data_IF_491597929176
#
_entry.id   IF_491597929176
#
_cell.length_a   1.000
_cell.length_b   1.000
_cell.length_c   1.000
_cell.angle_alpha   90.00
_cell.angle_beta   90.00
_cell.angle_gamma   90.00
#
_symmetry.space_group_name_H-M   'P 1'
#
loop_
_entity.id
_entity.type
_entity.pdbx_description
1 polymer ?
#
# COMPACT_ATOMS: atom_id res chain seq x y z
N UNK A 1 -5.74 -13.30 -17.91
CA UNK A 1 -5.57 -12.81 -16.11
C UNK A 1 -6.69 -11.69 -15.75
N UNK A 2 -7.77 -11.84 -15.14
CA UNK A 2 -8.64 -10.39 -14.78
C UNK A 2 -8.09 -9.93 -13.03
N UNK A 3 -7.52 -8.86 -13.58
CA UNK A 3 -7.06 -7.93 -12.33
C UNK A 3 -7.85 -6.99 -12.15
N UNK A 4 -8.21 -6.85 -10.20
CA UNK A 4 -8.97 -5.30 -9.88
C UNK A 4 -7.28 -4.82 -8.83
N UNK A 5 -7.47 -4.11 -9.38
CA UNK A 5 -6.68 -3.00 -8.95
C UNK A 5 -7.25 -1.43 -8.24
N UNK A 6 -7.31 -1.96 -6.58
CA UNK A 6 -7.67 -0.78 -5.45
C UNK A 6 -6.30 0.04 -5.53
N UNK A 7 -7.26 1.71 -6.20
CA UNK A 7 -6.44 2.85 -5.67
C UNK A 7 -6.98 4.09 -5.31
N UNK A 8 -6.49 4.85 -4.82
CA UNK A 8 -7.53 6.36 -4.34
C UNK A 8 -6.90 7.54 -5.26
N UNK A 9 -7.42 8.19 -6.11
CA UNK A 9 -7.23 9.41 -6.73
C UNK A 9 -7.29 10.62 -5.92
N UNK A 10 -6.35 11.56 -5.83
CA UNK A 10 -6.33 12.80 -5.04
C UNK A 10 -7.20 13.83 -5.89
N UNK A 11 -7.67 14.73 -5.67
CA UNK A 11 -8.03 15.95 -5.92
C UNK A 11 -7.42 16.25 -7.38
N UNK A 12 -8.35 16.24 -8.64
CA UNK A 12 -7.89 16.59 -9.71
C UNK A 12 -7.75 18.34 -9.83
N UNK A 13 -6.84 19.32 -10.17
CA UNK A 13 -6.68 20.02 -10.59
C UNK A 13 -6.37 21.15 -9.34
N UNK A 14 -6.21 20.30 -8.22
CA UNK A 14 -6.19 20.85 -7.03
C UNK A 14 -3.76 21.22 -6.99
N UNK A 15 -3.46 20.34 -7.67
CA UNK A 15 -1.99 20.33 -7.48
C UNK A 15 -1.22 19.57 -9.41
N UNK A 16 -0.62 20.40 -9.90
CA UNK A 16 -0.20 20.29 -11.22
C UNK A 16 0.74 19.26 -11.01
N UNK A 17 1.30 18.89 -9.75
CA UNK A 17 2.51 17.56 -9.44
C UNK A 17 1.40 16.92 -9.59
N UNK A 18 1.04 16.76 -8.40
CA UNK A 18 -0.12 14.91 -8.14
C UNK A 18 -0.82 14.89 -9.75
N UNK A 19 -1.27 16.01 -9.96
CA UNK A 19 -1.87 15.32 -11.78
C UNK A 19 -1.50 15.01 -12.56
N UNK A 20 0.10 15.64 -12.47
CA UNK A 20 1.15 14.64 -13.21
C UNK A 20 1.38 13.31 -13.15
N UNK A 21 1.51 12.99 -11.62
CA UNK A 21 1.86 11.52 -11.20
C UNK A 21 0.68 10.38 -11.52
N UNK A 22 -0.41 11.37 -11.06
CA UNK A 22 -1.75 10.28 -11.30
C UNK A 22 -2.25 10.27 -12.78
N UNK A 23 -2.04 10.74 -13.61
CA UNK A 23 -1.50 10.69 -15.28
C UNK A 23 -0.73 9.49 -15.81
N UNK A 24 0.47 10.01 -15.12
CA UNK A 24 1.71 8.92 -15.68
C UNK A 24 0.85 7.25 -14.64
N UNK A 25 0.81 7.53 -13.53
CA UNK A 25 0.38 6.45 -13.14
C UNK A 25 -0.71 5.05 -14.08
N UNK A 26 -1.54 6.06 -14.05
CA UNK A 26 -2.76 5.72 -15.13
C UNK A 26 -2.21 4.89 -16.13
N UNK A 27 -1.61 5.47 -17.36
CA UNK A 27 -0.40 5.35 -18.39
C UNK A 27 0.45 4.39 -18.13
N UNK A 28 1.12 4.19 -17.12
CA UNK A 28 1.80 2.92 -16.90
C UNK A 28 0.57 1.89 -16.75
N UNK A 29 -0.48 1.28 -15.72
CA UNK A 29 -1.11 1.09 -15.55
C UNK A 29 -1.83 0.28 -17.22
N UNK A 30 -2.00 1.23 -18.16
CA UNK A 30 -2.15 0.92 -19.69
C UNK A 30 -1.80 0.22 -20.24
N UNK A 31 -0.53 1.02 -19.94
CA UNK A 31 1.23 -0.21 -20.53
C UNK A 31 1.61 -1.28 -20.69
N UNK A 32 0.64 -1.72 -19.39
CA UNK A 32 0.66 -3.52 -18.89
C UNK A 32 -0.10 -4.20 -19.97
N UNK A 33 -0.55 -4.10 -20.75
CA UNK A 33 -1.98 -4.80 -21.52
C UNK A 33 -2.37 -5.54 -21.24
N UNK A 34 -3.29 -5.88 -20.28
CA UNK A 34 -3.93 -6.64 -19.57
C UNK A 34 -5.27 -6.23 -18.79
N UNK A 35 -5.91 -6.91 -19.15
CA UNK A 35 -7.59 -6.73 -18.14
C UNK A 35 -7.62 -6.16 -17.00
N UNK A 36 -8.07 -4.78 -16.80
CA UNK A 36 -7.19 -4.54 -15.26
C UNK A 36 -8.65 -3.32 -15.31
N UNK A 37 -9.13 -3.48 -13.89
CA UNK A 37 -10.46 -2.75 -13.44
C UNK A 37 -10.02 -1.99 -12.50
N UNK A 38 -10.01 -0.69 -12.64
CA UNK A 38 -9.79 0.17 -11.13
C UNK A 38 -10.90 -0.04 -10.09
N UNK A 39 -10.81 -0.59 -8.96
CA UNK A 39 -11.63 -0.32 -7.04
C UNK A 39 -11.16 1.05 -7.07
N UNK A 40 -12.29 1.95 -7.03
CA UNK A 40 -12.53 3.21 -7.20
C UNK A 40 -13.24 3.34 -6.37
N UNK A 41 -13.15 3.94 -4.59
CA UNK A 41 -13.82 4.25 -3.89
C UNK A 41 -13.48 5.72 -3.55
N UNK A 42 -14.04 6.67 -3.36
CA UNK A 42 -14.01 8.09 -3.33
C UNK A 42 -14.24 8.90 -2.08
N UNK A 43 -14.17 10.32 -1.68
CA UNK A 43 -14.68 10.60 -0.85
C UNK A 43 -14.55 12.24 -1.28
N UNK A 44 -15.81 12.60 -1.88
CA UNK A 44 -16.19 13.76 -2.78
C UNK A 44 -14.77 14.37 -2.73
N UNK A 45 -14.07 13.71 -3.40
CA UNK A 45 -13.04 14.40 -4.19
C UNK A 45 -13.09 15.13 -5.55
N UNK A 46 -13.04 16.26 -5.68
CA UNK A 46 -13.55 16.38 -6.71
C UNK A 46 -12.58 16.56 -8.35
N UNK A 47 -13.46 16.30 -9.18
CA UNK A 47 -13.27 15.76 -10.79
C UNK A 47 -12.51 14.84 -11.24
N UNK A 48 -12.58 13.66 -10.28
CA UNK A 48 -11.67 12.54 -10.36
C UNK A 48 -12.41 11.88 -11.04
N UNK A 49 -14.09 11.76 -11.14
CA UNK A 49 -15.14 10.57 -11.76
C UNK A 49 -14.79 11.31 -13.39
N UNK A 50 -14.60 12.49 -13.80
CA UNK A 50 -14.41 13.13 -14.92
C UNK A 50 -13.21 12.60 -15.69
N UNK A 51 -11.89 12.92 -14.86
CA UNK A 51 -10.72 12.02 -14.96
C UNK A 51 -10.66 10.79 -15.51
N UNK A 52 -11.43 9.91 -14.41
CA UNK A 52 -11.05 8.40 -14.90
C UNK A 52 -12.17 8.33 -16.07
N UNK A 53 -13.25 9.01 -16.14
CA UNK A 53 -13.92 9.14 -17.37
C UNK A 53 -13.01 9.35 -18.66
N UNK A 54 -12.55 10.29 -18.72
CA UNK A 54 -11.54 10.97 -19.79
C UNK A 54 -10.08 10.09 -19.90
N UNK A 55 -9.82 9.51 -18.97
CA UNK A 55 -8.70 8.14 -19.51
C UNK A 55 -9.06 6.80 -19.58
N UNK A 56 -10.71 6.78 -19.99
CA UNK A 56 -11.50 5.53 -20.67
C UNK A 56 -10.94 4.26 -19.36
N UNK A 57 -10.99 4.72 -18.29
CA UNK A 57 -10.11 3.68 -17.16
C UNK A 57 -11.56 2.49 -17.18
N UNK A 58 -11.67 1.34 -17.31
CA UNK A 58 -12.50 0.41 -17.13
C UNK A 58 -12.50 0.26 -15.29
N UNK A 59 -13.75 0.49 -14.77
CA UNK A 59 -13.29 0.92 -13.20
C UNK A 59 -14.69 0.52 -12.66
N UNK A 60 -15.17 -0.07 -11.10
CA UNK A 60 -16.40 0.39 -10.70
C UNK A 60 -15.69 1.52 -9.80
N UNK A 61 -16.44 2.55 -9.52
CA UNK A 61 -16.90 3.85 -8.93
C UNK A 61 -17.40 4.56 -7.78
N UNK A 62 -17.05 3.96 -6.83
CA UNK A 62 -17.86 4.48 -5.79
C UNK A 62 -17.59 6.07 -5.32
N UNK A 63 -18.49 6.72 -5.08
CA UNK A 63 -18.38 8.18 -3.98
C UNK A 63 -18.89 7.99 -3.02
N UNK A 64 -18.44 8.19 -1.98
CA UNK A 64 -18.88 8.37 -0.63
C UNK A 64 -18.91 9.61 0.05
N UNK A 65 -20.30 10.18 0.57
CA UNK A 65 -20.07 11.49 1.09
C UNK A 65 -18.97 11.66 2.66
N UNK A 66 -18.35 12.67 2.75
CA UNK A 66 -17.15 13.16 3.88
C UNK A 66 -18.01 13.08 5.19
N UNK A 67 -19.34 13.15 5.14
CA UNK A 67 -20.20 13.37 5.90
C UNK A 67 -20.29 12.04 6.75
N UNK A 68 -19.91 10.86 5.51
CA UNK A 68 -20.26 9.47 6.41
C UNK A 68 -18.98 9.10 7.26
N UNK A 69 -17.81 9.72 7.13
CA UNK A 69 -16.56 9.75 7.44
C UNK A 69 -16.60 10.69 9.39
N UNK A 70 -15.64 9.35 10.11
CA UNK A 70 -15.91 10.30 11.42
C UNK A 70 -14.95 12.32 11.54
N UNK A 71 -15.76 12.81 12.47
CA UNK A 71 -15.33 13.95 12.04
C UNK A 71 -13.78 14.33 12.14
N UNK A 72 -13.07 15.10 10.87
CA UNK A 72 -11.81 15.53 10.68
C UNK A 72 -11.06 14.13 9.91
N UNK A 73 -11.44 12.96 9.54
CA UNK A 73 -11.12 12.00 8.56
C UNK A 73 -11.53 12.50 7.20
N UNK A 74 -10.68 12.11 6.41
CA UNK A 74 -10.27 12.65 5.04
C UNK A 74 -11.08 11.47 4.27
N UNK A 75 -10.42 10.37 4.25
CA UNK A 75 -10.84 8.78 3.69
C UNK A 75 -10.72 7.65 4.87
N UNK A 76 -10.73 6.39 4.06
CA UNK A 76 -10.98 5.57 5.22
C UNK A 76 -10.71 4.07 4.06
N UNK A 77 -9.27 3.62 4.35
CA UNK A 77 -8.53 2.69 3.71
C UNK A 77 -9.37 1.33 3.84
N UNK A 78 -10.21 0.96 4.55
CA UNK A 78 -10.95 -0.37 5.26
C UNK A 78 -12.13 -0.09 4.60
N UNK A 79 -12.57 1.38 4.29
CA UNK A 79 -13.89 1.29 3.54
C UNK A 79 -13.70 0.61 1.46
N UNK A 80 -12.68 1.16 1.42
CA UNK A 80 -11.94 1.02 0.22
C UNK A 80 -11.82 -0.21 0.01
N UNK A 81 -10.97 -0.72 1.01
CA UNK A 81 -10.71 -2.10 0.66
C UNK A 81 -11.88 -3.12 0.78
N UNK A 82 -12.51 -3.00 1.34
CA UNK A 82 -13.94 -4.03 1.96
C UNK A 82 -14.59 -3.50 0.39
N UNK A 83 -14.88 -2.51 0.10
CA UNK A 83 -15.14 -2.23 -1.31
C UNK A 83 -15.23 -3.41 -2.77
N UNK A 84 -13.53 -3.14 -2.76
CA UNK A 84 -12.45 -3.71 -3.56
C UNK A 84 -12.56 -5.28 -3.30
N UNK A 85 -13.01 -5.92 -2.33
CA UNK A 85 -12.94 -7.19 -2.07
C UNK A 85 -14.35 -7.69 -2.22
N UNK A 86 -15.56 -7.14 -2.05
CA UNK A 86 -16.75 -7.31 -2.56
C UNK A 86 -17.19 -7.44 -4.15
N UNK A 87 -16.49 -6.25 -4.86
CA UNK A 87 -16.25 -6.26 -6.51
C UNK A 87 -15.52 -7.46 -6.68
N UNK A 88 -13.86 -8.03 -6.17
CA UNK A 88 -13.02 -9.24 -6.42
C UNK A 88 -14.25 -10.80 -6.44
N UNK A 89 -14.37 -10.70 -5.19
CA UNK A 89 -15.86 -12.02 -4.98
C UNK A 89 -16.49 -12.01 -6.13
N UNK A 90 -17.45 -10.99 -6.81
CA UNK A 90 -18.55 -10.98 -7.32
C UNK A 90 -18.20 -11.41 -8.66
N UNK A 91 -17.27 -10.46 -9.08
CA UNK A 91 -16.43 -10.98 -10.57
C UNK A 91 -15.65 -11.35 -11.32
N UNK A 92 -15.46 -12.26 -10.16
CA UNK A 92 -14.29 -13.48 -10.59
C UNK A 92 -12.99 -12.77 -11.38
N UNK A 93 -12.04 -11.81 -10.37
CA UNK A 93 -10.90 -11.23 -10.57
C UNK A 93 -9.73 -12.47 -9.93
N UNK A 94 -8.89 -12.62 -10.78
CA UNK A 94 -7.42 -13.56 -10.08
C UNK A 94 -6.96 -12.91 -9.18
N UNK A 95 -6.49 -11.66 -9.51
CA UNK A 95 -5.48 -10.89 -8.76
C UNK A 95 -6.09 -9.21 -8.08
N UNK A 96 -6.11 -9.26 -6.95
CA UNK A 96 -6.60 -7.72 -6.13
C UNK A 96 -5.29 -7.03 -5.89
N UNK A 97 -4.51 -6.38 -6.58
CA UNK A 97 -3.70 -5.05 -6.65
C UNK A 97 -3.64 -4.06 -5.45
N UNK A 98 -2.90 -3.50 -4.59
CA UNK A 98 -3.50 -1.99 -3.71
C UNK A 98 -2.19 -1.42 -3.87
N UNK A 99 -2.51 -0.35 -4.45
CA UNK A 99 -1.15 0.80 -4.60
C UNK A 99 -1.64 1.85 -4.29
N UNK A 100 -0.34 3.14 -4.35
CA UNK A 100 -0.79 4.54 -4.52
C UNK A 100 -1.00 4.87 -5.94
N UNK A 101 -1.43 6.02 -5.89
CA UNK A 101 -1.72 6.62 -7.47
C UNK A 101 -0.02 7.26 -7.61
N UNK A 102 0.66 7.13 -7.00
CA UNK A 102 2.05 7.87 -7.21
C UNK A 102 3.26 6.67 -7.43
N UNK A 103 2.86 5.51 -8.12
CA UNK A 103 3.75 4.80 -8.20
C UNK A 103 3.50 4.26 -9.54
N UNK A 104 5.05 4.04 -10.55
CA UNK A 104 4.90 3.60 -12.00
C UNK A 104 4.82 2.21 -12.05
N UNK A 105 4.38 1.52 -12.40
CA UNK A 105 4.41 -0.08 -12.46
C UNK A 105 4.90 -0.34 -13.74
N UNK A 106 6.38 -1.02 -13.62
CA UNK A 106 6.95 -1.83 -14.99
C UNK A 106 6.29 -2.82 -15.24
N UNK A 107 6.55 -2.89 -17.00
CA UNK A 107 5.75 -3.64 -18.04
C UNK A 107 6.02 -5.09 -17.96
N UNK A 108 6.87 -5.36 -17.10
CA UNK A 108 7.46 -7.07 -16.65
C UNK A 108 6.78 -7.09 -15.23
N UNK A 109 5.94 -6.45 -14.33
CA UNK A 109 5.42 -6.50 -13.32
C UNK A 109 4.76 -7.61 -13.30
N UNK A 110 3.81 -8.09 -13.95
CA UNK A 110 2.95 -9.29 -14.39
C UNK A 110 3.55 -10.82 -14.72
N UNK A 111 4.80 -10.54 -15.57
CA UNK A 111 5.63 -11.35 -16.19
C UNK A 111 6.57 -12.45 -14.59
N UNK A 112 6.71 -11.38 -13.82
CA UNK A 112 7.70 -11.70 -13.10
C UNK A 112 6.34 -12.46 -11.51
N UNK A 113 5.47 -11.83 -11.71
CA UNK A 113 4.30 -12.39 -10.65
C UNK A 113 3.92 -13.82 -11.28
N UNK A 114 3.63 -14.33 -12.39
CA UNK A 114 3.10 -15.39 -13.25
C UNK A 114 3.78 -16.20 -12.98
N UNK A 115 5.11 -15.96 -12.46
CA UNK A 115 6.72 -17.26 -12.64
C UNK A 115 6.43 -17.71 -10.94
N UNK A 116 5.26 -16.98 -10.23
CA UNK A 116 5.11 -17.63 -8.68
C UNK A 116 3.99 -18.89 -9.11
N UNK A 117 4.18 -20.58 -8.96
CA UNK A 117 3.39 -22.01 -8.82
C UNK A 117 2.51 -21.69 -7.55
N UNK A 118 2.73 -20.95 -6.51
CA UNK A 118 1.56 -21.06 -5.83
C UNK A 118 0.40 -20.42 -6.08
N UNK A 119 -0.80 -21.42 -6.01
CA UNK A 119 -2.29 -21.19 -5.99
C UNK A 119 -2.86 -19.43 -5.78
N UNK A 120 -1.96 -19.68 -4.51
CA UNK A 120 -2.67 -18.61 -3.62
C UNK A 120 -1.32 -18.06 -3.04
N UNK A 121 -1.03 -16.92 -2.95
CA UNK A 121 0.42 -15.93 -2.56
C UNK A 121 -0.67 -14.21 -2.66
N UNK A 122 1.03 -13.47 -1.71
CA UNK A 122 1.01 -12.35 -1.89
C UNK A 122 2.32 -11.60 -2.78
N UNK A 123 2.46 -10.63 -3.38
CA UNK A 123 3.24 -10.63 -3.40
C UNK A 123 3.70 -9.11 -3.63
N UNK A 124 4.60 -8.71 -2.71
CA UNK A 124 5.71 -6.86 -2.05
C UNK A 124 6.39 -6.72 -3.45
N UNK A 125 5.71 -5.07 -3.48
CA UNK A 125 7.42 -4.69 -4.40
C UNK A 125 7.31 -3.22 -3.54
N UNK A 126 8.96 -3.28 -3.66
CA UNK A 126 9.11 -1.84 -3.22
C UNK A 126 9.79 -0.71 -4.02
N UNK A 127 9.80 0.24 -3.80
CA UNK A 127 10.20 1.20 -5.19
C UNK A 127 11.83 1.09 -5.32
N UNK A 128 12.23 1.25 -6.11
CA UNK A 128 13.58 0.89 -6.05
C UNK A 128 14.84 2.26 -6.89
N UNK A 129 13.43 3.09 -7.49
CA UNK A 129 13.64 4.33 -7.56
C UNK A 129 12.60 5.57 -7.20
N UNK A 130 13.16 6.25 -6.99
CA UNK A 130 12.48 7.53 -6.43
C UNK A 130 12.76 9.24 -6.97
N UNK A 131 12.05 9.42 -7.41
CA UNK A 131 12.28 10.78 -7.97
C UNK A 131 11.34 12.20 -7.16
N UNK A 132 12.24 12.85 -6.90
CA UNK A 132 12.49 13.74 -5.44
C UNK A 132 12.41 15.08 -6.39
N UNK A 133 11.81 16.28 -6.49
CA UNK A 133 12.40 17.47 -7.08
C UNK A 133 12.61 17.26 -8.61
N UNK A 134 12.15 16.27 -9.55
CA UNK A 134 12.95 16.03 -10.61
C UNK A 134 14.23 15.17 -10.58
N UNK A 135 14.94 15.15 -9.56
CA UNK A 135 15.87 14.14 -8.99
C UNK A 135 15.81 12.74 -8.70
N UNK A 136 16.44 12.08 -9.75
CA UNK A 136 16.40 10.63 -9.74
C UNK A 136 17.04 9.97 -8.76
N UNK A 137 16.79 9.22 -8.16
CA UNK A 137 17.35 8.65 -7.03
C UNK A 137 17.25 7.11 -6.89
N UNK A 138 18.36 6.27 -7.61
CA UNK A 138 18.62 4.96 -7.36
C UNK A 138 18.41 4.31 -5.69
N UNK A 139 17.47 4.04 -5.23
CA UNK A 139 17.57 4.08 -4.29
C UNK A 139 18.57 2.24 -3.88
N UNK A 140 19.45 1.78 -3.44
CA UNK A 140 20.00 0.95 -3.30
C UNK A 140 19.59 -0.34 -1.78
N UNK A 141 18.45 0.49 -1.45
CA UNK A 141 18.06 -0.01 -0.30
C UNK A 141 16.45 0.22 -0.28
N UNK A 142 15.57 -0.62 0.04
CA UNK A 142 14.18 -0.61 0.12
C UNK A 142 13.83 0.64 0.67
N UNK A 143 12.39 1.11 0.21
CA UNK A 143 11.84 1.91 0.94
C UNK A 143 11.47 1.45 1.99
N UNK A 144 10.77 1.82 3.08
CA UNK A 144 10.38 1.27 4.03
C UNK A 144 8.99 0.59 3.76
N UNK A 145 8.12 1.70 3.01
CA UNK A 145 6.96 1.80 2.52
C UNK A 145 6.68 0.51 1.58
N UNK A 146 5.35 -0.41 1.82
CA UNK A 146 4.98 -1.13 0.41
C UNK A 146 3.89 -0.44 -0.12
N UNK A 147 4.72 0.29 -1.36
CA UNK A 147 3.50 0.95 -2.22
C UNK A 147 2.88 0.94 -3.33
N UNK A 148 3.16 -1.03 -3.50
CA UNK A 148 2.36 -1.72 -4.32
C UNK A 148 2.52 -3.22 -4.05
N UNK A 149 1.32 -4.05 -3.51
CA UNK A 149 0.49 -5.45 -2.65
C UNK A 149 -0.20 -5.73 -4.20
N UNK A 150 0.33 -7.04 -4.53
CA UNK A 150 -0.68 -8.25 -5.19
C UNK A 150 -1.14 -9.50 -4.97
N UNK A 151 -2.30 -8.95 -4.24
CA UNK A 151 -2.48 -10.89 -3.73
C UNK A 151 -3.35 -11.69 -5.19
N UNK A 152 -2.91 -12.87 -5.09
CA UNK A 152 -3.43 -13.75 -6.12
C UNK A 152 -3.87 -14.51 -4.68
N UNK A 153 -5.28 -14.56 -5.07
CA UNK A 153 -6.32 -15.40 -4.16
C UNK A 153 -7.49 -16.20 -4.43
N UNK A 154 -7.60 -17.44 -4.19
CA UNK A 154 -8.86 -17.96 -4.13
C UNK A 154 -10.61 -17.25 -3.65
N UNK A 155 -11.80 -17.33 -4.61
CA UNK A 155 -12.58 -16.57 -3.66
C UNK A 155 -13.47 -17.03 -2.16
N UNK A 156 -12.67 -18.35 -1.88
CA UNK A 156 -13.01 -18.58 -0.52
C UNK A 156 -11.68 -18.03 0.47
N UNK A 157 -10.77 -17.37 0.58
CA UNK A 157 -9.83 -16.83 0.57
C UNK A 157 -10.24 -15.44 0.97
N UNK A 158 -10.92 -14.84 -0.20
CA UNK A 158 -11.29 -13.52 -0.63
C UNK A 158 -12.76 -13.44 0.85
N UNK A 159 -13.45 -13.58 0.87
CA UNK A 159 -14.65 -14.24 1.76
C UNK A 159 -14.11 -14.57 2.35
N UNK A 160 -12.91 -15.28 3.45
CA UNK A 160 -12.57 -15.10 4.72
C UNK A 160 -11.96 -13.65 5.10
N UNK A 161 -10.86 -12.86 4.08
CA UNK A 161 -10.53 -11.81 4.40
C UNK A 161 -11.63 -10.99 4.37
N UNK A 162 -12.50 -10.31 3.85
CA UNK A 162 -13.86 -9.85 3.99
C UNK A 162 -14.33 -9.86 5.72
N UNK A 163 -14.06 -11.33 6.29
CA UNK A 163 -14.95 -11.16 7.24
C UNK A 163 -14.04 -10.80 8.53
N UNK A 164 -12.51 -10.97 8.31
CA UNK A 164 -11.54 -10.59 9.24
C UNK A 164 -11.32 -9.10 9.15
N UNK A 165 -12.00 -8.74 8.34
CA UNK A 165 -11.95 -6.79 8.17
C UNK A 165 -12.87 -6.40 8.41
N UNK A 166 -13.83 -6.77 8.56
CA UNK A 166 -15.14 -6.69 8.79
C UNK A 166 -15.17 -5.53 10.13
N UNK A 167 -14.64 -5.93 11.30
CA UNK A 167 -14.52 -4.79 12.30
C UNK A 167 -13.64 -4.30 12.34
N UNK A 168 -12.50 -3.95 11.61
CA UNK A 168 -11.12 -3.04 11.48
C UNK A 168 -11.47 -2.08 10.72
N UNK A 169 -11.20 -0.54 11.44
CA UNK A 169 -10.89 0.39 11.20
C UNK A 169 -9.51 0.90 10.59
N UNK A 170 -9.32 1.88 9.66
CA UNK A 170 -8.66 2.61 9.60
C UNK A 170 -8.34 3.86 8.77
N UNK A 171 -8.54 4.96 9.49
CA UNK A 171 -8.79 5.88 8.59
C UNK A 171 -7.47 6.99 7.86
N UNK A 172 -6.68 7.55 7.13
CA UNK A 172 -6.36 8.39 6.52
C UNK A 172 -4.95 7.82 6.69
N UNK A 173 -3.55 8.39 7.24
CA UNK A 173 -2.17 7.87 7.16
C UNK A 173 -1.90 6.62 8.00
N UNK A 174 -1.18 5.62 8.06
CA UNK A 174 -0.44 4.78 8.49
C UNK A 174 -0.90 3.60 8.41
N UNK A 175 0.09 2.66 8.86
CA UNK A 175 -0.46 1.15 9.31
C UNK A 175 -0.32 0.53 8.24
N UNK A 176 -0.56 0.62 7.05
CA UNK A 176 -1.60 -0.22 6.08
C UNK A 176 -0.87 -1.10 5.44
N UNK A 177 0.68 -1.13 5.66
CA UNK A 177 1.59 -2.21 4.94
C UNK A 177 1.29 -3.57 5.80
N UNK A 178 1.60 -2.93 7.15
CA UNK A 178 1.91 -4.00 8.57
C UNK A 178 0.16 -4.64 8.48
N UNK A 179 -0.46 -3.62 8.14
CA UNK A 179 -1.79 -4.44 8.13
C UNK A 179 -2.03 -5.91 7.10
N UNK A 180 -2.29 -5.22 5.50
CA UNK A 180 -1.93 -6.25 4.72
C UNK A 180 -0.96 -7.58 4.66
N UNK A 181 0.09 -7.46 5.41
CA UNK A 181 1.41 -8.45 5.98
C UNK A 181 0.16 -9.25 6.59
N UNK A 182 0.10 -8.84 8.21
CA UNK A 182 -0.96 -9.43 9.04
C UNK A 182 -1.83 -10.40 8.77
N UNK A 183 -2.65 -9.83 7.16
CA UNK A 183 -3.52 -10.69 6.67
C UNK A 183 -2.71 -11.77 5.95
N UNK A 184 -1.58 -11.86 5.27
CA UNK A 184 -1.38 -13.15 4.61
C UNK A 184 -0.93 -14.19 5.64
N UNK A 185 -0.90 -13.40 7.07
CA UNK A 185 -0.89 -14.58 8.54
C UNK A 185 -1.63 -15.34 8.29
N UNK A 186 -2.81 -14.22 8.82
CA UNK A 186 -4.20 -14.97 9.10
C UNK A 186 -4.68 -16.30 7.43
N UNK A 187 -4.72 -15.46 6.45
CA UNK A 187 -4.73 -16.45 5.26
C UNK A 187 -3.87 -17.32 5.07
N UNK A 188 -2.82 -17.70 5.92
CA UNK A 188 -1.95 -18.23 5.54
C UNK A 188 -1.46 -18.56 3.56
N UNK A 189 -0.96 -17.20 3.54
CA UNK A 189 -0.36 -16.95 2.53
C UNK A 189 1.42 -16.96 2.48
N UNK A 190 1.48 -17.69 1.34
CA UNK A 190 3.40 -17.04 1.00
C UNK A 190 3.36 -15.88 0.29
N UNK A 191 4.34 -15.38 0.76
CA UNK A 191 4.77 -13.91 0.61
C UNK A 191 5.65 -13.35 -0.12
N UNK A 192 5.96 -13.12 -1.53
CA UNK A 192 6.94 -13.57 -2.52
C UNK A 192 7.34 -11.13 -2.56
N UNK A 193 8.65 -11.52 -1.99
CA UNK A 193 9.40 -10.00 -2.61
C UNK A 193 9.74 -10.03 -4.00
N UNK A 194 9.70 -9.12 -4.59
CA UNK A 194 9.85 -8.83 -6.28
C UNK A 194 10.85 -7.62 -6.46
N UNK A 195 10.99 -6.64 -4.72
CA UNK A 195 12.17 -5.73 -5.31
C UNK A 195 13.25 -5.94 -6.15
N UNK A 196 14.25 -7.39 -6.26
CA UNK A 196 15.11 -7.42 -7.23
C UNK A 196 15.02 -7.52 -8.66
N UNK A 197 13.23 -7.65 -9.11
CA UNK A 197 12.52 -7.98 -10.33
C UNK A 197 11.46 -6.52 -10.68
N UNK A 198 12.15 -5.71 -9.79
CA UNK A 198 10.94 -4.57 -10.54
C UNK A 198 12.10 -3.59 -10.37
N UNK A 199 11.68 -2.60 -11.14
CA UNK A 199 12.00 -1.30 -11.97
C UNK A 199 11.17 -0.05 -11.25
N UNK A 200 10.76 -0.31 -10.54
CA UNK A 200 9.60 0.55 -9.72
C UNK A 200 9.65 1.52 -9.35
N UNK A 201 9.13 2.50 -9.81
CA UNK A 201 9.15 4.21 -10.02
C UNK A 201 8.06 4.70 -8.84
N UNK A 202 8.70 5.34 -7.89
CA UNK A 202 8.33 6.31 -6.64
C UNK A 202 8.45 7.33 -7.04
N UNK A 203 7.00 8.21 -7.28
CA UNK A 203 7.15 9.89 -7.20
C UNK A 203 7.20 10.57 -5.77
N UNK A 204 7.85 10.56 -5.01
CA UNK A 204 8.52 11.21 -4.05
C UNK A 204 7.48 12.65 -4.03
N UNK A 205 6.19 13.71 -3.54
CA UNK A 205 6.24 14.88 -3.46
C UNK A 205 6.98 15.11 -2.44
N UNK A 206 7.30 16.56 -2.81
CA UNK A 206 7.66 17.40 -2.40
C UNK A 206 7.40 17.44 -0.88
N UNK A 207 8.16 17.20 0.00
CA UNK A 207 7.26 16.69 2.00
C UNK A 207 7.25 18.28 2.21
N UNK A 208 7.09 19.56 1.65
CA UNK A 208 6.98 20.57 1.84
C UNK A 208 5.17 20.85 2.36
N UNK A 209 4.92 20.18 1.07
CA UNK A 209 3.05 20.05 1.67
C UNK A 209 2.62 19.47 2.75
N UNK A 210 3.33 18.18 3.04
CA UNK A 210 4.01 17.50 4.25
C UNK A 210 4.00 18.19 5.69
N UNK A 211 5.01 18.96 5.16
CA UNK A 211 5.39 19.40 7.02
C UNK A 211 4.20 20.32 7.51
N UNK A 212 3.34 20.66 6.60
CA UNK A 212 2.50 21.79 7.24
C UNK A 212 1.48 20.92 8.17
N UNK A 213 1.08 19.31 8.40
CA UNK A 213 0.57 18.56 8.72
C UNK A 213 1.00 17.24 9.39
N UNK A 214 2.57 17.31 9.96
CA UNK A 214 3.39 16.16 10.59
C UNK A 214 2.74 15.99 12.12
N UNK A 215 1.87 16.87 13.03
CA UNK A 215 0.79 16.56 13.99
C UNK A 215 -0.23 16.01 13.55
N UNK A 216 -1.20 16.32 12.78
CA UNK A 216 -2.34 15.45 11.67
C UNK A 216 -1.59 13.79 11.57
N UNK A 217 -0.57 13.30 10.67
CA UNK A 217 -0.05 12.62 10.18
C UNK A 217 0.26 11.61 11.43
N UNK A 218 0.95 12.26 12.89
CA UNK A 218 1.45 11.53 14.36
C UNK A 218 0.30 11.38 14.69
N UNK A 219 -0.84 12.22 14.69
CA UNK A 219 -2.29 11.74 15.22
C UNK A 219 -2.74 10.65 14.82
N UNK A 220 -3.13 10.50 13.27
CA UNK A 220 -3.20 9.75 12.41
C UNK A 220 -3.06 8.07 12.42
N UNK A 221 -1.60 8.29 12.98
CA UNK A 221 -0.72 7.18 12.98
C UNK A 221 -0.91 6.52 13.65
N UNK A 222 -0.94 7.08 15.32
CA UNK A 222 -1.08 6.45 16.82
C UNK A 222 -2.93 5.88 16.90
N UNK A 223 -3.81 6.44 16.48
CA UNK A 223 -5.13 6.57 16.24
C UNK A 223 -4.97 4.80 15.33
N UNK A 224 -4.60 4.66 14.11
CA UNK A 224 -4.74 3.67 13.58
C UNK A 224 -3.99 2.31 14.28
N UNK A 225 -2.81 3.11 14.92
CA UNK A 225 -1.96 1.89 15.74
C UNK A 225 -2.63 1.11 16.57
N UNK A 226 -3.66 1.79 16.98
CA UNK A 226 -4.94 1.43 18.33
C UNK A 226 -5.41 0.54 17.78
N UNK A 227 -6.42 1.03 16.45
CA UNK A 227 -6.71 0.05 15.89
C UNK A 227 -6.24 -1.67 15.56
N UNK A 228 -5.23 -1.04 15.13
CA UNK A 228 -4.75 -2.09 14.48
C UNK A 228 -4.16 -3.14 15.52
N UNK A 229 -3.80 -2.56 17.11
CA UNK A 229 -3.62 -3.54 18.06
C UNK A 229 -4.96 -4.03 18.57
N UNK A 230 -5.89 -3.66 18.60
CA UNK A 230 -7.24 -4.46 18.31
C UNK A 230 -7.87 -5.45 17.44
N UNK A 231 -7.64 -5.47 16.19
CA UNK A 231 -7.55 -6.27 15.38
C UNK A 231 -6.33 -7.72 15.28
N UNK A 232 -4.92 -7.04 15.94
CA UNK A 232 -4.24 -8.23 16.25
C UNK A 232 -4.32 -9.21 17.05
N UNK A 233 -5.25 -8.49 18.31
CA UNK A 233 -5.45 -9.00 19.79
C UNK A 233 -6.41 -10.52 19.53
N UNK A 234 -7.86 -9.55 18.38
CA UNK A 234 -8.63 -10.56 18.19
C UNK A 234 -8.16 -11.36 16.84
N UNK A 235 -7.86 -11.75 16.24
CA UNK A 235 -7.03 -12.56 15.52
C UNK A 235 -5.90 -13.41 15.82
N UNK A 236 -5.39 -12.80 17.26
CA UNK A 236 -4.38 -13.98 18.12
C UNK A 236 -3.17 -13.56 17.51
N UNK A 237 -2.80 -12.37 16.64
CA UNK A 237 -1.62 -12.03 15.70
C UNK A 237 -0.58 -11.78 17.13
N UNK A 238 0.85 -11.61 16.54
CA UNK A 238 1.43 -10.80 17.33
C UNK A 238 1.77 -9.36 17.57
N UNK A 239 1.32 -8.78 18.59
CA UNK A 239 1.74 -7.46 18.54
C UNK A 239 2.49 -6.00 17.72
N UNK A 240 3.61 -7.66 17.61
CA UNK A 240 4.56 -6.33 17.61
C UNK A 240 5.03 -6.16 15.63
N UNK A 241 3.49 -6.61 15.12
CA UNK A 241 3.35 -6.22 13.83
C UNK A 241 2.73 -4.76 13.82
N UNK A 242 2.45 -3.87 15.25
CA UNK A 242 2.27 -2.63 15.32
C UNK A 242 3.39 -1.97 15.23
N UNK A 243 4.84 -2.12 15.30
CA UNK A 243 5.60 -1.54 16.47
C UNK A 243 6.72 -1.28 15.01
N UNK A 244 6.41 -1.36 14.00
CA UNK A 244 7.12 -1.22 12.74
C UNK A 244 7.39 -2.42 11.84
N UNK A 245 7.40 -2.13 10.69
CA UNK A 245 7.86 -2.94 9.36
C UNK A 245 8.78 -3.80 9.95
N UNK A 246 9.94 -3.22 10.46
CA UNK A 246 11.28 -4.00 10.94
C UNK A 246 11.00 -4.62 11.68
N UNK A 247 10.84 -4.69 12.54
CA UNK A 247 10.40 -5.77 13.53
C UNK A 247 9.81 -7.43 12.88
N UNK A 248 8.77 -6.46 12.04
CA UNK A 248 7.83 -7.77 11.53
C UNK A 248 8.81 -8.32 10.42
N UNK A 249 9.24 -8.10 9.59
CA UNK A 249 10.66 -8.43 8.72
C UNK A 249 11.22 -9.54 9.19
N UNK A 250 12.51 -9.11 10.17
CA UNK A 250 13.06 -9.59 10.93
C UNK A 250 12.38 -11.30 11.77
N UNK A 251 11.37 -10.82 12.22
CA UNK A 251 10.60 -12.07 12.79
C UNK A 251 9.83 -12.72 11.76
N UNK A 252 9.70 -12.95 10.89
CA UNK A 252 9.22 -13.25 9.40
C UNK A 252 10.01 -13.41 8.30
N UNK A 253 11.37 -13.64 8.48
CA UNK A 253 12.13 -13.57 7.46
C UNK A 253 12.18 -15.32 6.77
N UNK A 254 11.39 -16.23 7.54
CA UNK A 254 11.79 -17.18 7.38
C UNK A 254 10.40 -17.99 6.28
N UNK A 255 9.90 -16.96 6.96
CA UNK A 255 8.68 -16.87 5.46
C UNK A 255 8.36 -16.08 4.52
N UNK A 256 9.34 -14.88 3.72
CA UNK A 256 9.76 -14.84 3.12
C UNK A 256 10.27 -15.46 2.12
N UNK A 257 9.77 -15.84 0.99
CA UNK A 257 9.98 -16.55 -0.37
C UNK A 257 11.17 -15.63 -1.44
N UNK A 258 11.88 -15.83 -1.96
CA UNK A 258 12.92 -14.82 -2.71
C UNK A 258 13.41 -13.21 -2.06
N UNK A 259 13.60 -13.10 -0.76
CA UNK A 259 14.25 -12.39 -0.29
C UNK A 259 15.56 -11.98 -0.70
N UNK A 260 15.78 -10.62 -1.50
CA UNK A 260 17.20 -10.12 -2.15
C UNK A 260 17.88 -10.25 -1.13
N UNK A 261 19.19 -10.47 -0.85
CA UNK A 261 20.39 -10.59 0.70
C UNK A 261 20.56 -9.12 0.26
N UNK A 262 20.10 -7.90 -0.50
CA UNK A 262 19.59 -6.66 -0.07
C UNK A 262 18.60 -6.32 0.91
N UNK A 263 17.65 -6.70 0.94
CA UNK A 263 16.87 -6.33 1.97
C UNK A 263 17.16 -6.35 3.06
N UNK A 264 17.94 -7.79 3.38
CA UNK A 264 18.14 -8.88 4.72
C UNK A 264 19.51 -7.89 5.25
N UNK A 265 20.09 -7.26 4.33
CA UNK A 265 21.36 -6.67 4.75
C UNK A 265 20.77 -5.11 5.04
N UNK A 266 19.81 -4.31 4.14
CA UNK A 266 19.30 -3.08 4.98
C UNK A 266 19.07 -3.13 6.16
N UNK A 267 17.78 -4.10 6.49
CA UNK A 267 17.43 -4.21 7.70
C UNK A 267 18.55 -4.37 9.25
N UNK A 268 19.65 -5.50 8.54
CA UNK A 268 20.53 -5.79 9.96
C UNK A 268 21.50 -4.46 9.73
N UNK A 269 21.46 -3.43 8.63
CA UNK A 269 22.50 -2.26 8.85
C UNK A 269 22.05 -1.02 9.09
N UNK A 270 20.51 -0.94 8.78
CA UNK A 270 19.88 0.49 8.91
C UNK A 270 18.97 0.88 10.37
N UNK A 271 18.89 -0.62 10.84
CA UNK A 271 18.29 -0.85 12.07
C UNK A 271 19.03 -0.44 13.50
N UNK A 272 20.03 -0.90 13.32
CA UNK A 272 20.83 -0.20 14.53
C UNK A 272 21.31 1.19 14.67
N UNK A 273 21.15 1.86 13.33
CA UNK A 273 21.60 3.29 13.18
C UNK A 273 20.36 4.15 13.41
N UNK A 274 19.11 3.62 13.07
CA UNK A 274 17.77 4.40 13.58
C UNK A 274 17.86 4.24 14.86
N UNK A 275 18.09 2.99 15.52
CA UNK A 275 17.71 2.89 17.07
C UNK A 275 18.99 4.04 17.32
N UNK A 276 20.08 3.99 17.31
CA UNK A 276 21.06 5.07 17.64
C UNK A 276 20.75 6.75 17.37
N UNK A 277 20.56 6.87 16.09
CA UNK A 277 19.74 8.06 15.77
C UNK A 277 18.32 8.90 16.75
N UNK A 278 17.65 8.15 17.21
CA UNK A 278 16.40 7.82 18.26
C UNK A 278 16.95 7.65 19.84
N UNK A 279 17.81 7.28 20.15
CA UNK A 279 18.83 7.50 21.71
C UNK A 279 19.32 9.28 21.92
N UNK A 280 20.47 9.20 20.57
CA UNK A 280 20.66 10.30 20.31
C UNK A 280 19.55 12.25 20.12
N UNK A 281 18.32 11.85 19.49
CA UNK A 281 17.25 12.62 19.70
C UNK A 281 16.64 12.40 20.91
N UNK A 282 16.40 12.15 22.05
CA UNK A 282 16.11 11.62 23.10
C UNK A 282 17.11 12.10 23.72
N UNK A 283 18.59 11.85 24.21
CA UNK A 283 18.99 12.80 24.81
C UNK A 283 19.69 13.92 24.32
N UNK A 284 19.19 14.44 23.00
CA UNK A 284 19.29 15.91 22.69
C UNK A 284 18.11 16.59 23.56
N UNK A 285 16.72 16.39 23.31
CA UNK A 285 15.61 16.78 23.89
C UNK A 285 15.74 16.40 25.82
N UNK A 286 16.76 15.81 26.46
CA UNK A 286 17.10 16.29 27.44
C UNK A 286 18.26 17.24 27.86
N UNK A 287 18.82 18.07 27.30
CA UNK A 287 19.34 19.12 27.41
C UNK A 287 18.95 20.41 27.15
#
# INVERSE_FOLDING_TARGET
MKILWLVSFRPIGKSKVNDFFQNIFVDSIKSLNKDITFSLTQFDEKNVEEFVKRKEIKNFYINIPKSELPIDKKYSNHIMLNNALDQFIENDFEYLVCSSADVIVPNNFFREVSKIKDNDFCSLIYPNIHITNGVVKNNYWPHYGIDLICFKISKNKALKFKEIIKNYKQYDWGIIENFYISICEVLNLNIYNLFKYSNTIKFDNDFRAFNEDRTYQTQSWNENQKYFLDFLKENKLSKLYAYGSYYFLLYKIFRFKDLSYNLILSYIIYYPFNIIKKILTLLKMIK
#
